data_IF_607497330301
#
_entry.id   IF_607497330301
#
_cell.length_a   1.000
_cell.length_b   1.000
_cell.length_c   1.000
_cell.angle_alpha   90.00
_cell.angle_beta   90.00
_cell.angle_gamma   90.00
#
_symmetry.space_group_name_H-M   'P 1'
#
loop_
_entity.id
_entity.type
_entity.pdbx_description
1 polymer ?
#
# COMPACT_ATOMS: atom_id res chain seq x y z
N UNK A 1 -14.88 13.05 -9.84
CA UNK A 1 -13.88 13.44 -9.12
C UNK A 1 -14.30 12.54 -7.90
N UNK A 2 -13.44 11.55 -7.76
CA UNK A 2 -14.09 10.61 -6.03
C UNK A 2 -13.60 9.36 -6.56
N UNK A 3 -13.07 8.81 -7.89
CA UNK A 3 -12.31 7.40 -7.94
C UNK A 3 -11.07 7.38 -7.10
N UNK A 4 -10.52 8.10 -7.56
CA UNK A 4 -8.78 7.96 -6.41
C UNK A 4 -9.25 7.54 -4.58
N UNK A 5 -10.11 8.54 -4.29
CA UNK A 5 -10.60 7.98 -2.74
C UNK A 5 -10.88 6.48 -2.69
N UNK A 6 -11.49 6.35 -3.59
CA UNK A 6 -12.13 4.71 -3.66
C UNK A 6 -10.78 4.19 -3.75
N UNK A 7 -10.14 3.92 -4.75
CA UNK A 7 -8.98 3.51 -5.11
C UNK A 7 -8.05 3.31 -4.36
N UNK A 8 -7.76 4.42 -3.40
CA UNK A 8 -6.67 4.68 -2.67
C UNK A 8 -7.42 3.66 -0.66
N UNK A 9 -8.49 3.57 -1.09
CA UNK A 9 -9.18 2.56 0.06
C UNK A 9 -8.85 1.20 -0.28
N UNK A 10 -8.72 0.89 -1.04
CA UNK A 10 -9.07 -0.47 -1.82
C UNK A 10 -7.46 -0.54 -1.97
N UNK A 11 -6.74 -0.02 -2.13
CA UNK A 11 -4.62 -0.10 -2.03
C UNK A 11 -4.37 -0.26 -0.85
N UNK A 12 -5.07 0.48 0.45
CA UNK A 12 -5.13 0.68 1.93
C UNK A 12 -5.21 -1.10 2.46
N UNK A 13 -6.67 -1.41 2.19
CA UNK A 13 -7.32 -2.53 2.59
C UNK A 13 -6.94 -4.05 2.48
N UNK A 14 -6.17 -4.01 1.01
CA UNK A 14 -5.35 -5.09 0.26
C UNK A 14 -4.01 -4.95 1.31
N UNK A 15 -3.21 -3.86 1.39
CA UNK A 15 -2.02 -3.75 2.18
C UNK A 15 -2.37 -4.12 3.47
N UNK A 16 -3.20 -4.09 4.31
CA UNK A 16 -3.68 -4.09 5.57
C UNK A 16 -3.75 -5.98 5.55
N UNK A 17 -4.74 -6.36 4.49
CA UNK A 17 -4.98 -8.16 4.58
C UNK A 17 -3.75 -8.93 4.11
N UNK A 18 -2.92 -8.21 3.63
CA UNK A 18 -1.29 -8.74 3.11
C UNK A 18 -0.64 -8.73 4.05
N UNK A 19 -0.42 -7.89 5.07
CA UNK A 19 0.52 -7.39 5.84
C UNK A 19 1.09 -8.72 6.85
N UNK A 20 0.43 -8.89 7.20
CA UNK A 20 1.02 -10.23 7.62
C UNK A 20 2.09 -11.41 7.06
N UNK A 21 1.31 -11.22 5.94
CA UNK A 21 2.50 -11.98 5.10
C UNK A 21 3.32 -11.65 4.25
N UNK A 22 3.73 -10.39 4.34
CA UNK A 22 4.93 -9.64 4.39
C UNK A 22 4.60 -8.48 3.24
N UNK A 23 3.05 -8.29 2.82
CA UNK A 23 3.07 -7.86 1.69
C UNK A 23 2.53 -8.59 -0.02
N UNK A 24 1.50 -7.94 -0.31
CA UNK A 24 0.48 -9.14 -1.23
C UNK A 24 1.12 -9.69 -2.65
N UNK A 25 0.96 -10.50 -2.70
CA UNK A 25 0.96 -11.02 -4.02
C UNK A 25 0.99 -9.91 -5.57
N UNK A 26 2.45 -9.56 -5.80
CA UNK A 26 2.52 -9.03 -7.28
C UNK A 26 2.19 -8.93 -8.25
N UNK A 27 1.26 -10.05 -9.04
CA UNK A 27 0.67 -10.93 -9.82
C UNK A 27 -1.02 -10.35 -9.25
N UNK A 28 -1.76 -10.63 -8.53
CA UNK A 28 -3.02 -9.52 -7.92
C UNK A 28 -2.91 -8.74 -7.88
N UNK A 29 -1.54 -7.47 -8.15
CA UNK A 29 -1.83 -5.67 -7.94
C UNK A 29 -1.93 -5.13 -9.70
N UNK A 30 -1.23 -6.48 -10.58
CA UNK A 30 -1.38 -6.19 -12.05
C UNK A 30 -2.89 -6.34 -12.58
N UNK A 31 -3.84 -6.93 -12.08
CA UNK A 31 -4.79 -7.65 -12.28
C UNK A 31 -5.93 -6.98 -11.90
N UNK A 32 -5.90 -6.99 -10.63
CA UNK A 32 -7.11 -6.40 -9.52
C UNK A 32 -6.96 -4.72 -9.57
N UNK A 33 -5.36 -4.28 -9.81
CA UNK A 33 -5.40 -3.04 -10.01
C UNK A 33 -4.53 -2.00 -11.16
N UNK A 34 -4.63 -2.90 -12.33
CA UNK A 34 -3.66 -2.76 -13.56
C UNK A 34 -2.45 -1.94 -12.89
N UNK A 35 -1.77 -1.76 -11.85
CA UNK A 35 -0.64 -1.18 -11.71
C UNK A 35 0.19 -2.65 -11.28
N UNK A 36 1.52 -1.79 -11.65
CA UNK A 36 3.11 -2.55 -11.33
C UNK A 36 3.09 -2.02 -9.69
N UNK A 37 4.03 -2.94 -8.77
CA UNK A 37 3.59 -3.29 -7.92
C UNK A 37 4.69 -2.00 -7.49
N UNK A 38 5.67 -0.97 -7.70
CA UNK A 38 6.54 -0.12 -7.45
C UNK A 38 5.39 1.31 -7.68
N UNK A 39 4.78 0.94 -8.51
CA UNK A 39 3.91 2.33 -8.26
C UNK A 39 2.60 1.92 -7.44
N UNK A 40 2.51 1.00 -6.86
CA UNK A 40 1.60 0.37 -5.50
C UNK A 40 2.04 1.14 -4.21
N UNK A 41 3.64 0.53 -4.46
CA UNK A 41 4.08 0.81 -2.96
C UNK A 41 4.54 2.24 -3.15
N UNK A 42 4.70 3.36 -4.15
CA UNK A 42 4.82 4.54 -4.39
C UNK A 42 3.46 5.60 -3.61
N UNK A 43 2.20 4.57 -4.42
CA UNK A 43 0.74 5.12 -4.03
C UNK A 43 0.76 4.82 -2.38
N UNK A 44 0.95 3.97 -2.20
CA UNK A 44 0.38 3.70 -0.46
C UNK A 44 1.72 4.60 0.49
N UNK A 45 2.70 5.18 -0.54
CA UNK A 45 3.51 5.93 0.51
C UNK A 45 3.03 7.30 0.62
N UNK A 46 1.86 7.93 -0.54
CA UNK A 46 1.44 9.16 -0.79
C UNK A 46 0.09 8.84 0.50
N UNK A 47 -0.28 8.12 0.14
CA UNK A 47 -1.72 7.59 0.65
C UNK A 47 -1.51 7.81 2.94
N UNK A 48 0.01 7.13 3.32
CA UNK A 48 0.40 7.12 4.29
C UNK A 48 1.08 8.25 4.87
N UNK A 49 1.17 9.24 3.70
CA UNK A 49 1.65 10.91 3.69
C UNK A 49 0.20 11.84 4.35
N UNK A 50 -0.42 11.33 3.72
CA UNK A 50 -1.64 12.06 3.98
C UNK A 50 -3.13 11.90 5.49
N UNK A 51 -4.24 12.50 5.52
CA UNK A 51 -4.88 12.62 6.39
C UNK A 51 -5.43 10.85 6.56
N UNK A 52 -5.18 9.82 5.69
CA UNK A 52 -5.65 8.68 5.52
C UNK A 52 -5.64 7.82 6.99
N UNK A 53 -3.80 7.96 6.70
CA UNK A 53 -2.75 7.56 7.49
C UNK A 53 -2.78 7.94 9.12
N UNK A 54 -3.80 9.03 9.23
CA UNK A 54 -3.99 9.50 10.42
C UNK A 54 -5.64 8.71 11.47
N UNK A 55 -6.33 7.83 10.21
CA UNK A 55 -6.95 7.46 11.22
C UNK A 55 -6.83 5.85 11.07
N UNK A 56 -5.18 5.78 10.33
CA UNK A 56 -4.99 4.08 11.00
C UNK A 56 -4.48 3.92 12.09
N UNK A 57 -4.81 2.50 12.60
CA UNK A 57 -3.68 2.18 13.41
C UNK A 57 -2.17 2.21 13.83
N UNK A 58 -1.90 2.86 14.62
CA UNK A 58 -0.07 3.15 14.87
C UNK A 58 0.54 1.70 14.22
N UNK A 59 0.08 1.11 14.70
CA UNK A 59 0.83 -0.28 14.69
C UNK A 59 1.03 -0.80 12.96
N UNK A 60 0.06 -0.95 12.58
CA UNK A 60 -0.78 -0.93 10.70
C UNK A 60 0.74 0.36 10.01
N UNK A 61 0.69 1.37 10.85
CA UNK A 61 1.10 2.64 9.51
C UNK A 61 2.81 2.19 9.84
N UNK A 62 3.28 1.99 11.05
CA UNK A 62 4.89 1.63 11.32
C UNK A 62 5.03 0.27 10.08
N UNK A 63 3.97 -1.21 10.31
CA UNK A 63 4.46 -2.17 9.73
C UNK A 63 4.26 -1.73 8.45
N UNK A 64 3.30 -1.01 7.70
CA UNK A 64 2.97 -0.62 6.32
C UNK A 64 4.29 0.48 5.92
N UNK A 65 4.91 1.25 6.83
CA UNK A 65 6.55 1.78 6.44
C UNK A 65 7.49 0.86 6.01
N UNK A 66 7.35 -0.07 7.44
CA UNK A 66 8.66 -1.35 7.31
C UNK A 66 8.74 -1.83 6.10
N UNK A 67 7.40 -1.88 5.16
CA UNK A 67 7.19 -3.22 4.23
C UNK A 67 7.31 -2.36 3.10
N UNK A 68 7.28 -0.63 2.89
CA UNK A 68 7.60 0.05 1.91
C UNK A 68 8.77 0.18 1.81
N UNK A 69 10.05 0.63 2.81
CA UNK A 69 11.07 0.60 3.04
C UNK A 69 12.05 -1.10 2.60
N UNK A 70 11.30 -2.12 2.82
CA UNK A 70 11.89 -3.31 2.53
C UNK A 70 12.10 -3.31 0.75
N UNK A 71 10.70 -2.91 0.23
CA UNK A 71 10.59 -2.64 -1.21
C UNK A 71 11.13 -1.98 -1.62
N UNK A 72 11.60 -0.64 -1.53
CA UNK A 72 12.45 0.22 -2.25
C UNK A 72 13.95 -0.54 -1.86
N UNK A 73 14.60 -1.08 -1.05
CA UNK A 73 15.61 -1.90 -0.63
C UNK A 73 15.64 -2.73 -1.95
N UNK A 74 14.80 -4.03 -2.01
CA UNK A 74 14.82 -4.96 -3.09
C UNK A 74 14.60 -4.39 -4.33
N UNK A 75 13.80 -3.63 -4.73
CA UNK A 75 13.80 -2.64 -6.01
C UNK A 75 15.00 -1.90 -6.31
N UNK A 76 16.80 -2.02 -6.02
CA UNK A 76 17.49 -1.53 -6.59
C UNK A 76 18.45 -2.65 -6.58
#
# INVERSE_FOLDING_TARGET
MNDSIIEDARILEYARQWLPYGGGNSGDLMVEFGMTPACYVARLGKILDGLAARHLEPHVRIRLREFIANYAHRAR
#
